data_IF_917391969879
#
_entry.id   IF_917391969879
#
_cell.length_a   1.000
_cell.length_b   1.000
_cell.length_c   1.000
_cell.angle_alpha   90.00
_cell.angle_beta   90.00
_cell.angle_gamma   90.00
#
_symmetry.space_group_name_H-M   'P 1'
#
loop_
_entity.id
_entity.type
_entity.pdbx_description
1 polymer ?
#
# COMPACT_ATOMS: atom_id res chain seq x y z
N UNK A 1 -24.51 8.09 -12.60
CA UNK A 1 -23.61 8.54 -13.01
C UNK A 1 -22.25 9.27 -12.54
N UNK A 2 -21.64 9.07 -11.39
CA UNK A 2 -21.05 10.14 -10.74
C UNK A 2 -19.58 10.00 -11.03
N UNK A 3 -19.01 9.18 -11.90
CA UNK A 3 -17.55 8.97 -12.35
C UNK A 3 -16.68 9.77 -11.99
N UNK A 4 -15.58 10.05 -11.60
CA UNK A 4 -14.94 10.63 -11.69
C UNK A 4 -13.58 10.14 -11.93
N UNK A 5 -11.92 11.49 -12.60
CA UNK A 5 -10.73 10.80 -12.07
C UNK A 5 -10.10 11.50 -11.52
N UNK A 6 -9.19 11.02 -10.47
CA UNK A 6 -8.65 12.01 -9.48
C UNK A 6 -6.92 11.16 -9.89
N UNK A 7 -6.20 12.37 -9.53
CA UNK A 7 -4.38 11.99 -9.29
C UNK A 7 -4.29 11.75 -7.95
N UNK A 8 -3.36 10.79 -7.63
CA UNK A 8 -2.45 10.31 -6.54
C UNK A 8 -1.22 10.73 -6.54
N UNK A 9 -0.77 11.33 -6.05
CA UNK A 9 0.75 12.21 -6.07
C UNK A 9 1.67 10.80 -5.51
N UNK A 10 2.48 10.37 -6.46
CA UNK A 10 3.05 8.89 -5.86
C UNK A 10 4.80 9.18 -6.72
N UNK A 11 5.74 8.95 -6.29
CA UNK A 11 7.01 8.79 -7.14
C UNK A 11 7.07 7.41 -6.98
N UNK A 12 6.49 6.09 -6.88
CA UNK A 12 6.72 5.07 -7.02
C UNK A 12 5.34 4.02 -7.13
N UNK A 13 5.59 2.75 -7.14
CA UNK A 13 4.04 2.10 -7.07
C UNK A 13 4.20 1.44 -5.86
N UNK A 14 4.98 2.05 -4.86
CA UNK A 14 4.68 1.11 -3.97
C UNK A 14 4.01 2.40 -3.10
N UNK A 15 4.54 3.25 -2.89
CA UNK A 15 3.50 5.23 -2.43
C UNK A 15 2.33 4.79 -3.28
N UNK A 16 1.80 4.64 -4.52
CA UNK A 16 0.65 4.62 -5.28
C UNK A 16 -0.48 3.65 -4.11
N UNK A 17 0.44 2.45 -4.21
CA UNK A 17 -0.65 1.48 -3.65
C UNK A 17 -1.12 1.98 -2.14
N UNK A 18 0.36 2.68 -1.40
CA UNK A 18 -0.01 2.73 0.07
C UNK A 18 -1.07 3.82 0.44
N UNK A 19 -1.05 5.01 -0.97
CA UNK A 19 -2.20 5.65 -1.00
C UNK A 19 -3.41 4.72 -1.43
N UNK A 20 -3.53 4.12 -2.23
CA UNK A 20 -4.67 3.54 -2.72
C UNK A 20 -5.17 2.31 -1.05
N UNK A 21 -4.33 2.04 -0.19
CA UNK A 21 -4.89 1.29 0.93
C UNK A 21 -5.37 2.15 1.61
N UNK A 22 -5.03 3.49 1.57
CA UNK A 22 -5.81 4.61 2.47
C UNK A 22 -6.95 4.85 2.18
N UNK A 23 -7.44 4.54 1.06
CA UNK A 23 -8.99 4.92 0.25
C UNK A 23 -9.75 3.76 1.14
N UNK A 24 -11.24 4.54 1.59
CA UNK A 24 -12.28 3.21 2.05
C UNK A 24 -12.76 3.16 0.96
N UNK A 25 -12.43 1.93 0.60
CA UNK A 25 -12.93 1.35 -0.99
C UNK A 25 -13.62 0.44 -0.49
N UNK A 26 -14.94 -0.05 -1.40
CA UNK A 26 -15.86 -1.04 -0.59
C UNK A 26 -15.40 -2.08 -1.29
N UNK A 27 -15.54 -3.40 -0.59
CA UNK A 27 -15.31 -4.84 -0.84
C UNK A 27 -16.20 -5.16 -2.02
N UNK A 28 -17.20 -4.91 -2.38
CA UNK A 28 -18.10 -5.78 -3.40
C UNK A 28 -17.47 -4.88 -4.77
N UNK A 29 -16.83 -3.78 -4.88
CA UNK A 29 -16.67 -3.42 -6.14
C UNK A 29 -15.37 -3.02 -6.68
N UNK A 30 -15.96 -3.58 -8.18
CA UNK A 30 -15.02 -4.19 -9.23
C UNK A 30 -13.54 -3.31 -9.46
N UNK A 31 -12.52 -4.03 -9.15
CA UNK A 31 -11.42 -3.46 -8.81
C UNK A 31 -10.39 -3.92 -9.94
N UNK A 32 -9.20 -2.31 -10.31
CA UNK A 32 -8.52 -2.52 -11.92
C UNK A 32 -7.10 -2.31 -11.23
N UNK A 33 -6.08 -3.18 -11.70
CA UNK A 33 -5.06 -2.13 -11.32
C UNK A 33 -4.06 -2.30 -12.42
N UNK A 34 -3.68 -1.56 -13.25
CA UNK A 34 -2.81 -0.84 -14.38
C UNK A 34 -1.88 -0.80 -13.89
N UNK A 35 -0.10 -1.27 -14.32
CA UNK A 35 0.43 -1.35 -14.11
C UNK A 35 2.03 -1.69 -14.90
N UNK A 36 2.76 -1.04 -14.80
CA UNK A 36 4.33 -1.25 -15.35
C UNK A 36 4.92 -2.46 -14.80
N UNK A 37 4.82 -2.77 -13.46
CA UNK A 37 5.15 -3.64 -13.16
C UNK A 37 4.17 -5.23 -13.23
N UNK A 38 5.06 -6.52 -13.56
CA UNK A 38 4.44 -7.46 -13.73
C UNK A 38 3.56 -8.20 -12.23
N UNK A 39 2.18 -9.18 -12.72
CA UNK A 39 2.05 -9.36 -11.29
C UNK A 39 2.51 -10.14 -10.27
N UNK A 40 4.17 -10.71 -10.57
CA UNK A 40 4.84 -11.22 -9.72
C UNK A 40 5.13 -9.85 -8.10
N UNK A 41 4.85 -9.21 -9.15
CA UNK A 41 5.96 -8.03 -8.10
C UNK A 41 4.68 -7.05 -7.68
N UNK A 42 4.03 -6.91 -8.56
CA UNK A 42 2.79 -6.52 -7.01
C UNK A 42 2.65 -7.61 -6.53
N UNK A 43 2.26 -8.54 -6.22
CA UNK A 43 2.21 -9.67 -5.19
C UNK A 43 3.23 -9.52 -3.80
N UNK A 44 3.99 -8.49 -4.16
CA UNK A 44 5.08 -7.71 -3.16
C UNK A 44 4.26 -6.74 -2.22
N UNK A 45 3.31 -6.02 -2.80
CA UNK A 45 2.79 -4.85 -2.76
C UNK A 45 1.23 -4.47 -2.44
N UNK A 46 -0.01 -5.66 -3.54
CA UNK A 46 -0.76 -5.32 -3.39
C UNK A 46 -1.63 -6.78 -3.13
N UNK A 47 -2.84 -6.67 -2.49
CA UNK A 47 -3.69 -8.34 -2.67
C UNK A 47 -4.27 -8.06 -3.75
N UNK A 48 -3.53 -9.14 -4.95
CA UNK A 48 -4.38 -9.09 -6.04
C UNK A 48 -5.38 -10.39 -6.46
N UNK A 49 -5.73 -10.75 -5.18
CA UNK A 49 -6.98 -11.92 -5.11
C UNK A 49 -8.45 -11.11 -5.15
N UNK A 50 -8.09 -9.63 -4.94
CA UNK A 50 -9.68 -8.95 -5.06
C UNK A 50 -9.79 -7.81 -6.24
N UNK A 51 -8.50 -7.78 -6.86
CA UNK A 51 -8.07 -6.91 -7.91
C UNK A 51 -7.47 -7.56 -9.32
N UNK A 52 -7.86 -6.81 -10.29
CA UNK A 52 -7.90 -7.09 -11.57
C UNK A 52 -6.15 -6.67 -12.13
N UNK A 53 -5.63 -7.58 -12.04
CA UNK A 53 -4.00 -6.72 -12.70
C UNK A 53 -3.65 -6.44 -14.01
N UNK A 54 -3.60 -5.67 -14.62
CA UNK A 54 -3.18 -5.97 -15.87
C UNK A 54 -2.02 -4.97 -15.80
N UNK A 55 -0.78 -5.49 -16.62
CA UNK A 55 0.85 -5.29 -17.00
C UNK A 55 1.00 -4.62 -18.15
N UNK A 56 1.23 -3.44 -17.92
CA UNK A 56 2.04 -2.18 -19.05
C UNK A 56 3.09 -2.89 -19.97
N UNK A 57 2.75 -3.55 -20.70
CA UNK A 57 3.78 -4.13 -21.59
C UNK A 57 3.99 -4.46 -22.96
N UNK A 58 5.03 -4.63 -23.90
CA UNK A 58 4.60 -5.20 -25.36
C UNK A 58 4.86 -6.17 -25.15
N UNK A 59 4.69 -7.42 -24.50
CA UNK A 59 5.00 -8.48 -23.99
C UNK A 59 3.52 -9.03 -24.39
N UNK A 60 3.10 -10.20 -25.18
CA UNK A 60 1.60 -10.50 -24.96
C UNK A 60 1.40 -12.07 -24.17
N UNK A 61 0.44 -11.95 -23.84
CA UNK A 61 -0.19 -12.92 -22.99
C UNK A 61 -1.84 -12.40 -22.31
N UNK A 62 -2.11 -13.21 -20.93
CA UNK A 62 -2.99 -13.06 -20.09
C UNK A 62 -2.76 -11.95 -19.73
N UNK A 63 -3.71 -11.30 -19.09
CA UNK A 63 -3.60 -9.95 -17.99
C UNK A 63 -2.38 -9.44 -18.74
N UNK A 64 -2.19 -8.46 -19.79
CA UNK A 64 -1.29 -8.02 -20.60
C UNK A 64 -1.92 -6.42 -20.93
N UNK A 65 -1.65 -5.55 -20.81
CA UNK A 65 -1.67 -4.38 -21.86
C UNK A 65 -1.04 -3.16 -22.78
N UNK A 66 -1.31 -3.31 -23.67
CA UNK A 66 0.22 -2.38 -24.71
C UNK A 66 0.34 -0.85 -24.18
N UNK A 67 1.36 -0.71 -24.24
CA UNK A 67 1.21 0.59 -23.57
C UNK A 67 1.19 1.55 -24.85
N UNK A 68 0.28 0.82 -25.62
CA UNK A 68 -0.04 1.97 -27.09
C UNK A 68 -1.34 3.06 -26.23
N UNK A 69 -1.53 4.11 -26.72
CA UNK A 69 -2.48 5.29 -26.33
C UNK A 69 -3.80 4.48 -26.60
N UNK A 70 -3.81 3.79 -27.98
CA UNK A 70 -5.23 3.29 -28.64
C UNK A 70 -5.84 2.43 -28.03
N UNK A 71 -4.67 1.07 -27.61
CA UNK A 71 -4.97 0.00 -26.87
C UNK A 71 -5.63 0.57 -25.54
N UNK A 72 -4.69 1.54 -24.73
CA UNK A 72 -5.27 1.85 -23.58
C UNK A 72 -6.84 2.21 -23.60
N UNK A 73 -7.05 3.40 -24.39
CA UNK A 73 -8.76 3.45 -24.55
C UNK A 73 -9.73 2.85 -25.13
N UNK A 74 -9.23 1.70 -25.87
CA UNK A 74 -10.25 0.42 -26.29
C UNK A 74 -10.34 -0.19 -25.09
N UNK A 75 -9.14 -0.75 -24.10
CA UNK A 75 -9.37 -1.07 -22.88
C UNK A 75 -9.91 -0.46 -22.07
N UNK A 76 -10.15 0.77 -21.72
CA UNK A 76 -10.88 1.55 -20.53
C UNK A 76 -11.92 1.78 -21.28
N UNK A 77 -12.45 2.38 -22.62
CA UNK A 77 -13.77 2.45 -22.95
C UNK A 77 -14.55 1.17 -23.07
N UNK A 78 -14.14 -0.18 -23.30
CA UNK A 78 -14.81 -1.16 -23.02
C UNK A 78 -15.04 -1.77 -21.47
N UNK A 79 -14.13 -0.92 -20.60
CA UNK A 79 -14.18 -1.27 -19.10
C UNK A 79 -15.59 -0.43 -18.35
N UNK A 80 -15.17 1.01 -19.19
CA UNK A 80 -16.17 1.84 -18.82
C UNK A 80 -17.83 1.85 -19.15
N UNK A 81 -17.78 1.33 -20.34
CA UNK A 81 -19.22 0.62 -20.92
C UNK A 81 -20.07 -0.39 -19.92
N UNK A 82 -19.15 -1.58 -19.12
CA UNK A 82 -19.75 -2.41 -18.26
C UNK A 82 -19.85 -2.12 -16.63
N UNK A 83 -20.67 -2.14 -16.19
CA UNK A 83 -20.55 -2.18 -14.37
C UNK A 83 -20.05 -1.25 -13.68
N UNK A 84 -20.01 -1.11 -12.98
CA UNK A 84 -18.97 -0.21 -11.55
C UNK A 84 -17.88 -0.69 -10.97
N UNK A 85 -16.87 0.40 -10.94
CA UNK A 85 -15.91 0.15 -10.23
C UNK A 85 -14.65 0.97 -10.00
N UNK A 86 -13.79 0.79 -9.93
CA UNK A 86 -12.13 1.49 -9.30
C UNK A 86 -11.50 1.20 -10.42
N UNK A 87 -10.85 2.10 -11.02
CA UNK A 87 -9.33 1.46 -12.15
C UNK A 87 -8.52 2.53 -11.29
N UNK A 88 -7.26 1.68 -11.08
CA UNK A 88 -5.95 2.46 -10.55
C UNK A 88 -4.90 2.33 -11.72
N UNK A 89 -4.65 3.51 -12.23
CA UNK A 89 -3.36 3.42 -13.64
C UNK A 89 -2.33 4.29 -12.73
N UNK A 90 -0.97 3.26 -13.28
CA UNK A 90 0.01 3.94 -13.12
C UNK A 90 1.31 4.04 -14.12
N UNK A 91 2.27 4.80 -14.25
CA UNK A 91 3.14 4.76 -15.18
C UNK A 91 2.83 6.06 -16.35
N UNK A 92 1.99 6.92 -15.93
CA UNK A 92 1.53 7.88 -16.97
C UNK A 92 3.28 8.66 -17.74
N UNK A 93 4.02 8.99 -16.85
CA UNK A 93 5.25 9.81 -17.10
C UNK A 93 5.89 8.42 -17.77
N UNK A 94 5.71 7.59 -17.93
CA UNK A 94 6.60 6.52 -18.99
C UNK A 94 5.46 6.47 -20.30
N UNK A 95 4.34 6.83 -19.94
CA UNK A 95 3.54 7.06 -21.01
C UNK A 95 3.84 8.01 -21.96
N UNK A 96 3.88 9.16 -21.22
CA UNK A 96 4.27 10.53 -21.99
C UNK A 96 5.93 10.27 -22.01
N UNK A 97 6.91 9.76 -21.88
CA UNK A 97 8.26 9.60 -22.32
C UNK A 97 8.37 8.68 -23.91
N UNK A 98 7.33 7.55 -23.90
CA UNK A 98 6.61 7.62 -25.05
C UNK A 98 5.89 8.05 -26.13
N UNK A 99 4.91 8.39 -26.29
CA UNK A 99 4.12 9.36 -26.87
C UNK A 99 3.77 10.92 -26.69
N UNK A 100 4.51 11.41 -25.99
CA UNK A 100 4.87 12.74 -25.55
C UNK A 100 3.72 13.23 -25.28
N UNK A 101 3.70 14.18 -24.33
CA UNK A 101 2.56 14.80 -23.66
C UNK A 101 1.39 15.45 -23.66
N UNK A 102 1.52 15.96 -25.29
CA UNK A 102 0.16 16.24 -25.55
C UNK A 102 -0.55 15.22 -26.13
N UNK A 103 -0.16 13.92 -26.51
CA UNK A 103 -0.46 12.89 -26.98
C UNK A 103 -1.52 12.22 -25.85
N UNK A 104 -1.02 12.01 -24.81
CA UNK A 104 -1.20 11.96 -23.44
C UNK A 104 -2.37 12.36 -22.59
N UNK A 105 -2.09 13.77 -22.43
CA UNK A 105 -2.88 14.70 -22.26
C UNK A 105 -4.40 14.70 -23.06
N UNK A 106 -4.28 14.72 -24.05
CA UNK A 106 -5.40 14.28 -24.94
C UNK A 106 -6.06 12.79 -24.39
N UNK A 107 -5.32 12.13 -24.45
CA UNK A 107 -6.09 11.15 -24.08
C UNK A 107 -6.31 11.00 -22.41
N UNK A 108 -6.30 11.43 -21.39
CA UNK A 108 -6.84 11.55 -20.36
C UNK A 108 -7.79 12.60 -20.50
N UNK A 109 -8.15 13.53 -20.83
CA UNK A 109 -8.92 14.30 -21.18
C UNK A 109 -10.23 13.69 -22.24
N UNK A 110 -9.56 12.90 -22.87
CA UNK A 110 -11.38 11.58 -23.25
C UNK A 110 -11.23 10.73 -22.49
N UNK A 111 -11.07 10.36 -22.34
CA UNK A 111 -11.26 9.36 -20.24
C UNK A 111 -11.54 10.11 -19.48
N UNK A 112 -11.59 11.06 -18.84
CA UNK A 112 -12.02 11.86 -18.13
C UNK A 112 -13.63 12.13 -18.56
N UNK A 113 -13.52 12.55 -19.52
CA UNK A 113 -15.03 13.10 -20.30
C UNK A 113 -15.55 11.68 -20.39
N UNK A 114 -15.52 10.64 -20.70
CA UNK A 114 -15.86 9.46 -20.51
C UNK A 114 -16.03 8.79 -19.19
N UNK A 115 -15.54 8.80 -18.15
CA UNK A 115 -15.78 8.54 -16.57
C UNK A 115 -16.86 9.65 -16.19
N UNK A 116 -17.01 10.44 -16.83
CA UNK A 116 -18.34 11.58 -16.31
C UNK A 116 -19.32 10.87 -16.16
N UNK A 117 -19.60 10.20 -17.27
CA UNK A 117 -20.87 9.63 -17.94
C UNK A 117 -20.62 8.06 -17.33
N UNK A 118 -19.91 7.52 -16.67
CA UNK A 118 -20.31 6.28 -16.23
C UNK A 118 -20.22 6.23 -14.39
N UNK A 119 -20.35 5.00 -13.63
CA UNK A 119 -19.91 4.93 -12.13
C UNK A 119 -19.11 4.28 -12.20
N UNK A 120 -17.91 4.40 -12.56
CA UNK A 120 -16.17 3.90 -12.75
C UNK A 120 -15.61 5.47 -12.00
N UNK A 121 -14.50 4.90 -11.07
CA UNK A 121 -13.69 5.59 -10.75
C UNK A 121 -12.48 6.12 -11.29
N UNK A 122 -11.22 6.91 -11.53
CA UNK A 122 -10.30 6.26 -11.72
C UNK A 122 -8.91 7.18 -11.30
N UNK A 123 -8.17 6.52 -10.50
CA UNK A 123 -7.23 7.26 -10.00
C UNK A 123 -5.83 6.88 -10.76
N UNK A 124 -5.33 7.85 -10.92
CA UNK A 124 -3.98 7.78 -11.60
C UNK A 124 -2.98 8.21 -10.91
N UNK A 125 -1.91 7.22 -10.91
CA UNK A 125 -0.56 7.88 -10.32
C UNK A 125 0.21 9.05 -11.23
N UNK A 126 0.42 10.21 -10.18
CA UNK A 126 1.10 11.25 -11.03
C UNK A 126 2.51 11.40 -9.76
N UNK A 127 3.80 11.53 -10.21
CA UNK A 127 5.06 11.75 -9.90
C UNK A 127 5.34 13.73 -10.37
N UNK A 128 4.71 14.62 -9.30
CA UNK A 128 4.57 15.77 -10.07
C UNK A 128 6.14 16.37 -10.69
N UNK A 129 7.23 15.55 -9.66
CA UNK A 129 9.18 16.09 -10.43
C UNK A 129 8.78 15.40 -11.90
N UNK A 130 8.45 14.77 -12.34
CA UNK A 130 8.40 14.24 -13.37
C UNK A 130 7.86 15.21 -14.63
N UNK A 131 7.09 16.38 -14.45
CA UNK A 131 6.30 17.49 -15.28
C UNK A 131 6.39 18.51 -15.10
N UNK A 132 6.56 19.99 -15.85
CA UNK A 132 5.99 20.50 -15.42
C UNK A 132 5.26 20.91 -14.87
N UNK A 133 5.65 22.69 -14.44
CA UNK A 133 4.35 23.53 -13.84
C UNK A 133 3.03 23.25 -14.48
N UNK A 134 3.49 24.20 -16.38
CA UNK A 134 2.52 24.07 -17.05
C UNK A 134 1.52 22.89 -16.63
N UNK A 135 2.42 21.84 -17.31
CA UNK A 135 1.73 20.09 -17.91
C UNK A 135 1.18 19.96 -16.74
N UNK A 136 1.04 19.85 -15.38
CA UNK A 136 0.99 19.46 -14.18
C UNK A 136 -0.21 20.22 -13.96
N UNK A 137 -0.60 21.24 -14.11
CA UNK A 137 -1.91 21.82 -13.75
C UNK A 137 -2.65 21.72 -15.06
N UNK A 138 -2.39 21.22 -16.17
CA UNK A 138 -2.95 20.79 -17.42
C UNK A 138 -3.55 19.08 -16.89
N UNK A 139 -2.70 18.65 -16.42
CA UNK A 139 -3.35 16.92 -15.70
C UNK A 139 -3.90 17.33 -15.05
N UNK A 140 -4.39 18.11 -13.74
CA UNK A 140 -4.77 18.34 -12.46
C UNK A 140 -6.03 18.99 -12.68
N UNK A 141 -6.16 19.97 -14.27
CA UNK A 141 -7.50 20.58 -14.44
C UNK A 141 -8.29 18.91 -14.64
N UNK A 142 -8.01 18.01 -15.56
CA UNK A 142 -9.01 16.44 -16.33
C UNK A 142 -8.78 15.68 -14.94
N UNK A 143 -7.96 15.81 -14.07
CA UNK A 143 -7.40 14.61 -12.86
C UNK A 143 -7.53 15.59 -11.73
N UNK A 144 -8.55 16.74 -10.78
CA UNK A 144 -7.78 17.04 -9.91
C UNK A 144 -6.90 15.90 -8.58
N UNK A 145 -5.86 16.76 -8.14
CA UNK A 145 -5.29 15.89 -7.06
C UNK A 145 -6.39 15.53 -5.88
N UNK A 146 -6.56 14.63 -5.05
CA UNK A 146 -6.99 13.86 -4.40
C UNK A 146 -6.37 14.35 -2.99
N UNK A 147 -7.13 15.03 -2.30
CA UNK A 147 -7.07 15.68 -1.34
C UNK A 147 -7.47 14.88 -0.12
N UNK A 148 -7.35 13.75 0.58
CA UNK A 148 -7.83 12.53 1.35
C UNK A 148 -8.11 13.70 2.64
N UNK A 149 -8.98 14.34 2.69
CA UNK A 149 -9.11 14.97 4.57
C UNK A 149 -9.27 13.68 5.17
N UNK A 150 -8.51 13.01 5.77
CA UNK A 150 -8.95 11.82 6.93
C UNK A 150 -9.94 12.73 8.03
N UNK A 151 -10.52 11.95 7.85
CA UNK A 151 -12.02 12.62 8.77
C UNK A 151 -11.53 11.77 10.27
N UNK A 152 -10.59 12.40 10.92
CA UNK A 152 -9.53 11.97 12.61
C UNK A 152 -10.68 12.42 13.16
N UNK A 153 -12.42 13.07 13.09
CA UNK A 153 -13.41 13.19 14.11
C UNK A 153 -14.31 12.02 14.51
N UNK A 154 -14.16 10.31 13.97
CA UNK A 154 -14.76 9.59 14.21
C UNK A 154 -14.27 8.52 15.50
N UNK A 155 -12.73 8.44 15.72
CA UNK A 155 -11.93 8.00 16.80
C UNK A 155 -11.38 8.98 18.03
N UNK A 156 -11.87 10.45 18.17
CA UNK A 156 -11.28 11.58 19.31
C UNK A 156 -12.60 11.97 19.93
N UNK A 157 -14.07 10.77 20.10
CA UNK A 157 -14.45 11.46 21.19
C UNK A 157 -15.12 10.39 22.51
N UNK A 158 -13.79 9.83 22.72
CA UNK A 158 -13.85 8.60 24.62
C UNK A 158 -12.66 8.89 25.11
N UNK A 159 -11.70 9.61 25.12
CA UNK A 159 -10.95 10.20 25.92
C UNK A 159 -10.29 11.41 26.26
N UNK A 160 -11.75 12.13 26.62
CA UNK A 160 -11.47 13.72 27.31
C UNK A 160 -11.51 13.57 28.78
N UNK A 161 -10.41 13.11 29.62
CA UNK A 161 -9.62 13.64 30.53
C UNK A 161 -8.58 13.73 31.33
N UNK A 162 -7.93 14.64 31.04
CA UNK A 162 -6.56 15.47 31.83
C UNK A 162 -5.60 14.65 31.16
N UNK A 163 -4.41 15.07 30.34
CA UNK A 163 -3.26 16.15 30.74
C UNK A 163 -2.34 16.56 29.98
N UNK A 164 -2.29 17.62 29.71
CA UNK A 164 -1.25 18.54 29.28
C UNK A 164 0.80 18.16 29.24
N UNK A 165 1.23 17.64 28.20
CA UNK A 165 2.38 17.74 27.91
C UNK A 165 3.15 17.68 26.91
N UNK A 166 4.19 18.34 26.51
CA UNK A 166 4.49 18.34 24.88
C UNK A 166 5.02 17.36 24.22
N UNK A 167 4.37 18.06 22.45
CA UNK A 167 4.80 17.55 21.57
C UNK A 167 6.31 17.04 21.34
N UNK A 168 6.56 15.65 20.55
CA UNK A 168 6.67 15.90 19.18
C UNK A 168 6.10 15.04 18.23
N UNK A 169 6.00 15.21 17.16
CA UNK A 169 5.58 14.32 15.73
C UNK A 169 4.46 13.17 15.04
N UNK A 170 3.61 13.14 15.20
CA UNK A 170 2.81 13.44 13.80
C UNK A 170 3.59 11.60 12.87
N UNK A 171 3.00 10.64 14.06
CA UNK A 171 3.19 8.70 13.49
C UNK A 171 1.99 9.24 12.28
N UNK A 172 2.31 9.91 11.29
CA UNK A 172 1.18 9.89 9.43
C UNK A 172 2.55 8.71 9.09
N UNK A 173 1.56 7.45 9.32
CA UNK A 173 1.76 6.56 8.68
C UNK A 173 2.48 6.50 7.32
N UNK A 174 3.34 7.41 6.63
CA UNK A 174 4.10 7.03 5.35
C UNK A 174 5.18 5.76 5.72
N UNK A 175 5.03 4.97 5.77
CA UNK A 175 6.43 3.98 6.09
C UNK A 175 7.71 4.39 4.71
N UNK A 176 7.89 5.47 5.02
CA UNK A 176 9.14 5.88 4.50
C UNK A 176 9.85 4.86 5.41
N UNK A 177 10.36 3.81 4.13
CA UNK A 177 11.16 2.79 4.32
C UNK A 177 12.48 2.74 5.15
N UNK A 178 12.72 3.15 6.21
CA UNK A 178 13.48 3.67 7.17
C UNK A 178 14.30 2.60 6.88
N UNK A 179 15.42 2.12 6.25
CA UNK A 179 16.45 1.16 6.49
C UNK A 179 18.07 0.90 7.54
N UNK A 180 17.80 0.42 8.20
CA UNK A 180 19.20 0.42 9.12
C UNK A 180 20.71 0.38 8.08
N UNK A 181 21.89 0.83 8.67
CA UNK A 181 22.91 1.15 8.08
C UNK A 181 23.59 0.23 7.15
N UNK A 182 22.94 -1.28 7.25
CA UNK A 182 23.03 -2.32 6.44
C UNK A 182 22.09 -2.34 5.68
N UNK A 183 21.26 -1.48 5.29
CA UNK A 183 20.43 -1.65 4.26
C UNK A 183 18.90 -2.13 4.18
N UNK A 184 18.46 -3.18 5.56
CA UNK A 184 17.93 -3.93 5.99
C UNK A 184 16.47 -2.91 6.24
N UNK A 185 14.86 -3.74 6.17
CA UNK A 185 13.69 -2.58 6.73
C UNK A 185 13.92 -2.51 8.01
N UNK A 186 13.61 -1.33 8.52
CA UNK A 186 13.90 -1.44 10.20
C UNK A 186 12.80 -1.92 10.45
N UNK A 187 12.59 -2.73 11.63
CA UNK A 187 10.90 -2.81 12.41
C UNK A 187 10.96 -1.60 13.39
N UNK A 188 9.97 -1.47 12.90
CA UNK A 188 9.04 -0.05 13.56
C UNK A 188 7.79 -0.84 14.75
N UNK A 189 7.54 -0.21 15.48
CA UNK A 189 6.18 -0.72 16.72
C UNK A 189 5.07 0.11 16.04
N UNK A 190 3.95 -0.63 15.84
CA UNK A 190 2.87 -0.65 15.27
C UNK A 190 1.73 -0.50 16.41
N UNK A 191 0.69 0.23 15.90
CA UNK A 191 0.12 0.15 17.40
C UNK A 191 -0.85 -1.02 17.28
N UNK A 192 -1.55 -1.52 18.02
CA UNK A 192 -2.06 -2.57 18.25
C UNK A 192 -3.78 -1.70 17.31
N UNK A 193 -4.34 -3.36 17.08
CA UNK A 193 -5.30 -2.67 16.34
C UNK A 193 -6.42 -3.35 17.24
N UNK A 194 -7.78 -2.52 17.18
CA UNK A 194 -8.73 -2.40 18.71
C UNK A 194 -9.44 -3.93 18.04
N UNK A 195 -10.41 -4.54 18.81
CA UNK A 195 -11.02 -5.66 18.89
C UNK A 195 -12.10 -4.82 18.23
N UNK A 196 -13.11 -3.85 18.02
CA UNK A 196 -13.72 -3.29 17.61
C UNK A 196 -13.44 -2.33 16.32
N UNK A 197 -14.25 -2.79 15.14
CA UNK A 197 -13.81 -2.38 13.95
C UNK A 197 -12.70 -3.36 13.50
N UNK A 198 -12.11 -4.36 14.33
CA UNK A 198 -11.72 -5.44 13.20
C UNK A 198 -12.04 -6.05 12.01
N UNK A 199 -11.31 -6.15 10.96
CA UNK A 199 -12.03 -6.89 9.52
C UNK A 199 -10.75 -7.48 9.12
N UNK A 200 -11.16 -8.88 8.36
CA UNK A 200 -10.20 -9.66 7.22
C UNK A 200 -9.32 -7.98 6.56
N UNK A 201 -9.96 -7.36 6.09
CA UNK A 201 -9.44 -6.29 5.44
C UNK A 201 -8.18 -5.73 6.07
N UNK A 202 -8.38 -5.04 7.80
CA UNK A 202 -7.61 -4.11 8.75
C UNK A 202 -6.88 -5.74 9.04
N UNK A 203 -6.22 -6.79 9.03
CA UNK A 203 -5.50 -7.44 9.33
C UNK A 203 -4.73 -7.95 8.08
N UNK A 204 -5.11 -7.76 6.63
CA UNK A 204 -4.40 -8.22 5.48
C UNK A 204 -3.66 -6.77 5.38
N UNK A 205 -3.92 -5.11 5.75
CA UNK A 205 -3.14 -3.94 5.84
C UNK A 205 -1.93 -4.24 7.16
N UNK A 206 -2.02 -4.75 8.00
CA UNK A 206 -1.24 -5.00 9.20
C UNK A 206 -0.33 -6.58 8.47
N UNK A 207 -0.65 -7.37 8.09
CA UNK A 207 0.08 -8.60 6.97
C UNK A 207 1.08 -7.68 6.25
N UNK A 208 0.41 -6.78 5.29
CA UNK A 208 1.43 -6.03 4.57
C UNK A 208 2.69 -4.85 5.00
N UNK A 209 2.02 -4.52 6.29
CA UNK A 209 3.01 -3.60 7.09
C UNK A 209 3.77 -4.39 7.61
N UNK A 210 4.04 -5.37 7.85
CA UNK A 210 4.91 -6.67 8.62
C UNK A 210 5.47 -6.95 7.87
N UNK A 211 5.64 -7.29 6.35
CA UNK A 211 6.04 -7.90 4.92
C UNK A 211 7.09 -6.79 4.71
N UNK A 212 6.58 -5.66 4.79
CA UNK A 212 7.22 -4.58 4.51
C UNK A 212 8.57 -4.35 5.05
N UNK A 213 8.65 -4.57 6.25
CA UNK A 213 9.61 -4.70 7.26
C UNK A 213 10.57 -5.86 7.46
N UNK A 214 9.94 -6.61 6.53
CA UNK A 214 10.97 -7.86 6.06
C UNK A 214 10.41 -8.99 7.32
N UNK A 215 9.88 -9.00 7.78
CA UNK A 215 9.04 -9.92 8.40
C UNK A 215 8.65 -11.23 7.82
N UNK A 216 8.58 -12.30 7.88
CA UNK A 216 7.82 -13.55 7.84
C UNK A 216 6.24 -13.61 7.94
N UNK A 217 5.46 -13.45 7.22
CA UNK A 217 4.08 -13.28 8.00
C UNK A 217 3.26 -14.38 7.62
N UNK A 218 3.90 -15.66 6.85
CA UNK A 218 2.97 -16.66 6.41
C UNK A 218 2.52 -17.86 7.61
N UNK A 219 2.82 -17.54 8.88
CA UNK A 219 1.93 -17.37 10.07
C UNK A 219 0.17 -17.32 10.13
N UNK A 220 0.49 -15.64 9.99
CA UNK A 220 -0.68 -14.63 10.08
C UNK A 220 -1.40 -14.82 8.74
N UNK A 221 -0.85 -14.96 7.61
CA UNK A 221 -1.59 -15.55 6.45
C UNK A 221 -2.97 -16.56 6.61
N UNK A 222 -2.10 -17.28 6.90
CA UNK A 222 -3.11 -18.55 7.45
C UNK A 222 -4.07 -18.13 8.04
N UNK A 223 -4.35 -17.01 8.75
CA UNK A 223 -5.67 -16.80 9.68
C UNK A 223 -6.39 -16.00 8.93
N UNK A 224 -5.94 -15.80 7.60
CA UNK A 224 -6.92 -14.99 6.45
C UNK A 224 -7.87 -15.65 6.36
N UNK A 225 -7.88 -17.46 5.86
CA UNK A 225 -8.93 -17.96 5.45
C UNK A 225 -9.59 -18.57 6.18
N UNK A 226 -9.24 -18.19 7.85
CA UNK A 226 -10.52 -18.37 8.65
C UNK A 226 -12.01 -17.73 8.34
N UNK A 227 -12.60 -18.44 8.66
CA UNK A 227 -14.46 -16.97 8.24
C UNK A 227 -14.51 -16.86 9.19
N UNK A 228 -13.98 -17.16 10.48
CA UNK A 228 -14.41 -16.70 11.93
C UNK A 228 -13.65 -15.45 12.56
N UNK A 229 -14.53 -13.93 12.64
CA UNK A 229 -13.35 -12.71 12.81
C UNK A 229 -13.12 -13.31 14.37
N UNK A 230 -13.52 -13.66 15.35
CA UNK A 230 -13.36 -13.73 16.42
C UNK A 230 -11.28 -14.74 16.16
N UNK A 231 -11.92 -16.11 15.93
CA UNK A 231 -10.55 -16.87 15.76
C UNK A 231 -9.38 -16.01 15.08
N UNK A 232 -9.71 -14.99 14.41
CA UNK A 232 -9.00 -14.40 13.37
C UNK A 232 -8.08 -13.66 14.51
N UNK A 233 -8.83 -12.73 14.79
CA UNK A 233 -8.36 -11.87 15.59
C UNK A 233 -7.57 -12.37 17.11
N UNK A 234 -7.92 -13.87 17.41
CA UNK A 234 -7.14 -14.30 18.63
C UNK A 234 -5.72 -14.75 17.92
N UNK A 235 -5.78 -15.29 16.86
CA UNK A 235 -4.25 -15.49 15.86
C UNK A 235 -3.53 -14.10 15.52
N UNK A 236 -3.90 -13.28 15.51
CA UNK A 236 -3.52 -11.87 15.23
C UNK A 236 -2.84 -11.54 16.67
N UNK A 237 -3.82 -11.50 18.15
CA UNK A 237 -3.01 -10.94 18.64
C UNK A 237 -1.89 -11.89 19.49
N UNK A 238 -1.69 -13.65 18.88
CA UNK A 238 -0.57 -13.50 18.92
C UNK A 238 0.88 -13.28 18.81
N UNK A 239 0.57 -13.34 17.40
CA UNK A 239 1.36 -12.74 16.28
C UNK A 239 1.76 -11.04 16.29
N UNK A 240 1.09 -10.70 16.68
CA UNK A 240 0.94 -9.11 17.28
C UNK A 240 2.11 -8.93 18.47
N UNK A 241 1.89 -9.93 18.81
CA UNK A 241 2.72 -9.73 20.59
C UNK A 241 4.29 -10.22 19.63
N UNK A 242 4.24 -11.33 19.06
CA UNK A 242 5.73 -12.04 18.49
C UNK A 242 6.73 -10.94 17.88
N UNK A 243 5.63 -10.08 16.77
CA UNK A 243 6.54 -8.60 16.55
C UNK A 243 6.63 -7.80 17.48
N UNK A 244 5.84 -7.35 18.37
CA UNK A 244 6.55 -6.29 19.22
C UNK A 244 7.79 -7.13 20.19
N UNK A 245 8.00 -8.62 20.46
CA UNK A 245 9.23 -9.16 21.42
C UNK A 245 10.06 -8.77 19.87
N UNK A 246 9.95 -9.04 18.65
CA UNK A 246 10.76 -8.95 17.75
C UNK A 246 11.69 -7.55 17.58
N UNK A 247 10.83 -6.54 17.87
CA UNK A 247 10.78 -5.43 17.53
C UNK A 247 12.24 -4.77 18.57
N UNK A 248 11.64 -4.81 19.56
CA UNK A 248 12.41 -5.13 21.10
C UNK A 248 14.08 -5.80 21.08
N UNK A 249 13.75 -6.90 20.70
CA UNK A 249 15.13 -7.87 20.17
C UNK A 249 15.92 -7.61 19.49
N UNK A 250 15.53 -6.67 18.09
CA UNK A 250 16.12 -6.18 17.05
C UNK A 250 16.72 -5.05 17.78
N UNK A 251 16.27 -3.80 18.19
CA UNK A 251 16.63 -2.79 18.74
C UNK A 251 17.84 -3.16 19.88
N UNK A 252 17.70 -4.32 20.64
CA UNK A 252 18.80 -4.62 22.09
C UNK A 252 20.03 -5.30 20.48
N UNK A 253 19.78 -6.34 20.24
CA UNK A 253 20.42 -6.90 18.90
C UNK A 253 21.71 -5.69 18.69
N UNK A 254 21.15 -4.32 17.95
CA UNK A 254 21.76 -3.47 16.83
C UNK A 254 22.65 -2.77 18.04
N UNK A 255 22.25 -2.59 19.12
CA UNK A 255 22.97 -1.45 20.13
C UNK A 255 23.95 -2.37 20.93
N UNK A 256 23.81 -3.83 21.37
CA UNK A 256 24.43 -4.50 22.53
C UNK A 256 25.50 -5.64 22.22
N UNK A 257 25.19 -6.34 21.26
CA UNK A 257 25.65 -7.96 20.60
C UNK A 257 26.54 -7.42 18.91
N UNK A 258 27.99 -7.09 19.68
CA UNK A 258 29.24 -6.85 19.24
C UNK A 258 29.58 -8.13 17.59
N UNK A 259 29.41 -9.10 18.28
CA UNK A 259 29.69 -10.11 17.40
C UNK A 259 28.78 -10.62 16.00
N UNK A 260 29.38 -10.42 15.39
CA UNK A 260 28.60 -10.09 13.79
C UNK A 260 27.80 -11.54 13.50
N UNK A 261 28.44 -12.49 13.42
CA UNK A 261 28.12 -14.11 13.29
C UNK A 261 26.90 -14.22 14.41
N UNK A 262 27.01 -13.88 15.26
CA UNK A 262 25.54 -14.00 15.90
C UNK A 262 24.74 -12.90 15.85
N UNK A 263 25.03 -12.18 15.67
CA UNK A 263 24.02 -10.85 15.11
C UNK A 263 23.06 -11.11 13.98
N UNK A 264 23.59 -11.57 13.43
CA UNK A 264 23.39 -11.99 11.50
C UNK A 264 22.27 -13.29 12.17
N UNK A 265 22.54 -14.53 13.17
CA UNK A 265 21.99 -15.61 13.14
C UNK A 265 21.05 -14.98 13.91
N UNK A 266 21.17 -14.03 15.21
CA UNK A 266 19.62 -13.67 15.70
C UNK A 266 18.48 -12.72 15.03
N UNK A 267 19.45 -11.68 14.06
CA UNK A 267 18.54 -11.13 13.22
C UNK A 267 17.88 -11.67 12.49
N UNK A 268 18.36 -12.38 11.52
CA UNK A 268 17.56 -13.59 10.62
C UNK A 268 16.41 -14.84 11.41
N UNK A 269 16.59 -14.65 12.78
CA UNK A 269 15.52 -15.69 13.60
C UNK A 269 14.59 -14.82 13.55
N UNK A 270 14.79 -13.51 14.45
CA UNK A 270 13.53 -12.20 14.46
C UNK A 270 13.04 -12.17 13.66
N UNK A 271 13.59 -12.31 11.88
CA UNK A 271 12.76 -11.96 10.92
C UNK A 271 11.83 -13.17 10.70
N UNK A 272 12.09 -14.16 10.47
CA UNK A 272 11.09 -15.38 10.59
C UNK A 272 10.26 -15.34 12.17
N UNK A 273 10.29 -14.73 12.97
CA UNK A 273 9.59 -14.72 13.84
C UNK A 273 9.72 -15.97 14.79
N UNK A 274 10.77 -16.60 14.77
CA UNK A 274 10.78 -18.09 15.11
C UNK A 274 12.38 -18.21 16.53
N UNK A 275 11.77 -18.66 17.45
CA UNK A 275 13.17 -18.60 18.87
C UNK A 275 12.94 -17.58 19.29
N UNK A 276 12.13 -16.73 19.25
CA UNK A 276 12.13 -15.49 20.46
C UNK A 276 12.78 -15.74 21.87
N UNK A 277 11.60 -16.83 22.39
CA UNK A 277 11.63 -17.15 23.91
C UNK A 277 13.73 -17.45 24.19
N UNK A 278 13.81 -18.20 22.75
CA UNK A 278 15.54 -18.85 23.11
C UNK A 278 16.29 -17.16 23.56
N UNK A 279 15.86 -16.57 22.52
CA UNK A 279 17.16 -15.36 22.29
C UNK A 279 17.11 -14.25 23.04
N UNK A 280 15.44 -14.04 23.64
CA UNK A 280 15.10 -13.24 25.17
C UNK A 280 15.69 -13.83 26.37
N UNK A 281 15.50 -15.01 26.54
CA UNK A 281 16.66 -15.52 27.48
C UNK A 281 17.89 -15.63 27.29
N UNK A 282 18.94 -15.40 26.60
CA UNK A 282 19.73 -14.79 26.26
C UNK A 282 20.22 -13.91 26.11
N UNK A 283 19.61 -12.55 25.66
CA UNK A 283 20.22 -11.35 26.03
C UNK A 283 19.38 -10.54 27.03
N UNK A 284 18.20 -10.65 27.74
CA UNK A 284 17.63 -10.60 28.82
C UNK A 284 17.92 -10.88 30.04
N UNK A 285 17.77 -11.92 30.17
CA UNK A 285 18.03 -12.61 31.30
C UNK A 285 19.57 -13.28 31.39
N UNK A 286 20.26 -12.26 32.29
CA UNK A 286 22.10 -12.20 32.57
C UNK A 286 22.75 -13.62 31.90
#
# INVERSE_FOLDING_TARGET
>A
MSGRMYSIQAKNSAEFVDKIDQLDLSIDTAQIFVSRLPPSRLLDVLDISSIRCYWLTSSQGVGTLEPSLEKINHFLESTLGEGEGIIFLEGLEWLTSLHGFESVHSMIRTISERISMSDWTVYIAISPSSFDQRELSRIYREAPVLNVTIDEQQFTEMESSQSQHDHPANIRSSLEMDLNEDGTPKLVMLTKLPKSGFTKQILQRRILQWRRMGLDTAEVESSLYHEDIDLMYAEYIQIEENVRRAVELERYILADVKDTQERTIALFRIRQLTGLDELENRYFLD
#
